data_IF_136233224152
#
_entry.id   IF_136233224152
#
_cell.length_a   1.000
_cell.length_b   1.000
_cell.length_c   1.000
_cell.angle_alpha   90.00
_cell.angle_beta   90.00
_cell.angle_gamma   90.00
#
_symmetry.space_group_name_H-M   'P 1'
#
loop_
_entity.id
_entity.type
_entity.pdbx_description
1 polymer ?
#
# COMPACT_ATOMS: atom_id res chain seq x y z
N UNK A 1 1.53 -32.58 18.25
CA UNK A 1 1.46 -31.20 17.44
C UNK A 1 1.55 -30.17 18.70
N UNK A 2 1.46 -29.68 19.93
CA UNK A 2 1.76 -28.94 20.58
C UNK A 2 3.19 -28.95 21.25
N UNK A 3 3.70 -29.66 21.58
CA UNK A 3 4.97 -30.65 21.84
C UNK A 3 5.92 -29.99 20.98
N UNK A 4 5.38 -30.10 19.31
CA UNK A 4 6.39 -29.35 18.55
C UNK A 4 6.44 -28.42 18.15
N UNK A 5 4.54 -27.57 18.44
CA UNK A 5 5.13 -26.10 18.18
C UNK A 5 5.47 -24.79 19.43
N UNK A 6 5.82 -25.49 20.83
CA UNK A 6 6.50 -25.48 21.48
C UNK A 6 7.86 -25.30 21.55
N UNK A 7 8.18 -26.73 21.05
CA UNK A 7 9.69 -26.99 20.44
C UNK A 7 10.36 -25.75 19.80
N UNK A 8 9.56 -25.59 18.87
CA UNK A 8 10.23 -24.87 17.79
C UNK A 8 10.16 -23.37 18.51
N UNK A 9 9.12 -23.21 19.11
CA UNK A 9 9.23 -21.61 19.90
C UNK A 9 10.57 -21.47 20.43
N UNK A 10 10.86 -22.30 21.37
CA UNK A 10 11.92 -22.78 21.94
C UNK A 10 13.35 -22.37 21.64
N UNK A 11 13.32 -23.13 20.07
CA UNK A 11 14.63 -23.48 19.24
C UNK A 11 14.56 -21.96 18.46
N UNK A 12 13.57 -21.14 18.17
CA UNK A 12 13.86 -19.89 17.63
C UNK A 12 14.20 -19.20 18.62
N UNK A 13 13.56 -19.09 20.23
CA UNK A 13 13.98 -17.92 21.22
C UNK A 13 15.54 -17.94 21.20
N UNK A 14 16.09 -19.59 21.32
CA UNK A 14 17.68 -19.70 21.26
C UNK A 14 18.51 -19.41 20.66
N UNK A 15 18.24 -19.53 19.13
CA UNK A 15 18.56 -18.88 17.61
C UNK A 15 18.82 -17.35 17.98
N UNK A 16 17.44 -16.71 17.85
CA UNK A 16 17.41 -15.35 18.54
C UNK A 16 18.50 -14.45 19.55
N UNK A 17 18.83 -15.49 20.14
CA UNK A 17 19.54 -15.00 21.14
C UNK A 17 21.22 -15.02 21.02
N UNK A 18 21.27 -15.93 20.04
CA UNK A 18 22.80 -16.03 19.47
C UNK A 18 22.47 -15.18 18.43
N UNK A 19 21.82 -14.69 17.43
CA UNK A 19 21.93 -13.41 16.76
C UNK A 19 22.09 -12.24 17.31
N UNK A 20 21.39 -11.89 18.35
CA UNK A 20 21.32 -10.64 19.20
C UNK A 20 23.03 -10.89 20.01
N UNK A 21 23.96 -11.60 19.92
CA UNK A 21 25.49 -11.71 20.68
C UNK A 21 26.03 -11.18 19.42
N UNK A 22 25.46 -11.49 18.40
CA UNK A 22 26.34 -10.60 17.10
C UNK A 22 26.39 -9.04 16.70
N UNK A 23 25.61 -8.86 17.65
CA UNK A 23 24.73 -7.49 17.30
C UNK A 23 25.95 -6.46 18.05
N UNK A 24 26.41 -5.05 17.43
CA UNK A 24 27.49 -4.24 18.40
C UNK A 24 26.54 -4.12 19.64
N UNK A 25 27.56 -3.12 20.30
CA UNK A 25 26.91 -3.41 21.92
C UNK A 25 26.02 -1.81 21.39
N UNK A 26 25.72 -0.80 20.54
CA UNK A 26 25.13 0.46 20.44
C UNK A 26 24.34 -0.03 19.54
N UNK A 27 23.99 -1.40 18.83
CA UNK A 27 22.45 -1.77 18.99
C UNK A 27 21.72 -2.78 19.35
N UNK A 28 22.44 -3.19 20.06
CA UNK A 28 22.01 -4.37 21.12
C UNK A 28 20.69 -4.43 21.46
N UNK A 29 20.48 -3.27 21.91
CA UNK A 29 18.90 -2.74 22.60
C UNK A 29 18.16 -2.84 21.65
N UNK A 30 18.16 -2.19 20.31
CA UNK A 30 17.44 -1.78 19.47
C UNK A 30 16.81 -3.12 18.61
N UNK A 31 17.97 -4.26 18.39
CA UNK A 31 17.64 -5.51 17.70
C UNK A 31 17.00 -6.31 18.67
N UNK A 32 17.35 -6.22 20.04
CA UNK A 32 16.44 -7.09 21.39
C UNK A 32 15.18 -6.42 20.75
N UNK A 33 14.39 -5.52 20.76
CA UNK A 33 13.32 -4.93 20.40
C UNK A 33 12.89 -5.48 19.12
N UNK A 34 13.72 -5.43 18.32
CA UNK A 34 12.93 -6.33 16.93
C UNK A 34 12.78 -6.89 17.53
N UNK A 35 13.63 -7.96 18.01
CA UNK A 35 13.47 -9.66 17.77
C UNK A 35 12.28 -10.24 18.57
N UNK A 36 12.07 -9.11 20.28
CA UNK A 36 10.67 -9.49 20.80
C UNK A 36 9.48 -9.24 19.85
N UNK A 37 9.23 -7.96 19.06
CA UNK A 37 7.97 -7.87 18.19
C UNK A 37 7.85 -9.17 17.02
N UNK A 38 9.34 -9.69 16.42
CA UNK A 38 9.23 -11.07 15.69
C UNK A 38 8.65 -11.98 16.52
N UNK A 39 9.25 -12.49 17.65
CA UNK A 39 9.18 -13.52 18.88
C UNK A 39 7.31 -13.95 19.15
N UNK A 40 6.62 -12.12 19.29
CA UNK A 40 5.33 -12.27 19.55
C UNK A 40 4.76 -12.72 17.94
N UNK A 41 4.93 -11.80 16.87
CA UNK A 41 4.35 -12.59 15.65
C UNK A 41 4.94 -13.83 15.01
N UNK A 42 5.72 -14.82 15.21
CA UNK A 42 5.97 -15.99 15.31
C UNK A 42 5.11 -17.31 15.88
N UNK A 43 4.95 -16.79 17.66
CA UNK A 43 4.14 -17.69 18.46
C UNK A 43 2.44 -17.22 18.08
N UNK A 44 2.32 -15.83 17.78
CA UNK A 44 0.92 -15.92 17.06
C UNK A 44 0.66 -17.00 15.63
N UNK A 45 1.44 -16.78 14.86
CA UNK A 45 1.88 -17.86 13.74
C UNK A 45 1.74 -19.53 14.32
N UNK A 46 2.12 -19.83 14.89
CA UNK A 46 2.33 -20.81 15.43
C UNK A 46 0.49 -21.31 16.23
N UNK A 47 0.36 -20.38 17.10
CA UNK A 47 -1.36 -20.68 17.71
C UNK A 47 -1.91 -20.46 16.76
N UNK A 48 -2.26 -19.88 16.13
CA UNK A 48 -3.19 -19.45 14.90
C UNK A 48 -3.54 -20.29 14.12
N UNK A 49 -4.29 -21.09 13.90
CA UNK A 49 -4.81 -22.62 13.49
C UNK A 49 -6.25 -21.83 12.54
N UNK A 50 -6.05 -22.54 11.26
CA UNK A 50 -7.57 -21.69 10.84
C UNK A 50 -7.96 -21.22 9.46
N UNK A 51 -8.36 -20.63 9.31
CA UNK A 51 -8.77 -19.49 8.31
C UNK A 51 -9.11 -17.95 9.25
N UNK A 52 -8.47 -16.80 8.98
CA UNK A 52 -8.95 -15.60 9.72
C UNK A 52 -10.08 -15.54 10.07
N UNK A 53 -11.03 -16.26 8.55
CA UNK A 53 -12.76 -15.69 8.54
C UNK A 53 -12.88 -16.85 8.10
N UNK A 54 -14.42 -17.25 8.90
CA UNK A 54 -15.39 -18.35 9.00
C UNK A 54 -16.40 -17.23 8.14
N UNK A 55 -16.36 -17.79 6.13
CA UNK A 55 -16.78 -17.21 5.33
C UNK A 55 -18.33 -16.84 5.47
N UNK A 56 -19.13 -17.64 6.40
CA UNK A 56 -20.61 -18.15 6.62
C UNK A 56 -20.96 -16.97 7.94
N UNK A 57 -19.51 -16.43 8.56
CA UNK A 57 -20.12 -15.53 9.87
C UNK A 57 -19.64 -14.19 8.89
N UNK A 58 -19.33 -14.24 7.49
CA UNK A 58 -19.21 -12.56 7.25
C UNK A 58 -20.66 -11.88 7.06
N UNK A 59 -20.50 -10.45 7.27
CA UNK A 59 -21.83 -9.79 7.39
C UNK A 59 -21.71 -8.82 6.25
N UNK A 60 -22.85 -8.11 5.86
CA UNK A 60 -22.70 -7.50 4.82
C UNK A 60 -23.00 -5.91 5.99
N UNK A 61 -22.15 -4.94 5.20
CA UNK A 61 -21.68 -3.61 6.14
C UNK A 61 -23.00 -3.06 6.27
N UNK A 62 -23.28 -2.82 7.98
CA UNK A 62 -24.45 -1.72 8.49
C UNK A 62 -24.02 -0.76 7.90
N UNK A 63 -25.45 0.15 7.56
CA UNK A 63 -26.03 1.39 7.00
C UNK A 63 -25.21 2.25 7.99
N UNK A 64 -24.20 3.38 7.20
CA UNK A 64 -23.46 4.58 7.49
C UNK A 64 -22.22 3.60 8.21
N UNK A 65 -21.76 2.41 8.50
CA UNK A 65 -20.55 2.01 8.22
C UNK A 65 -19.10 2.50 7.34
N UNK A 66 -19.71 2.93 5.83
CA UNK A 66 -19.45 3.62 4.87
C UNK A 66 -20.29 4.63 4.64
N UNK A 67 -19.50 5.68 4.57
CA UNK A 67 -19.96 7.18 3.76
C UNK A 67 -19.83 7.61 2.50
N UNK A 68 -20.53 8.07 2.04
CA UNK A 68 -20.02 8.94 0.13
C UNK A 68 -19.54 10.28 0.79
N UNK A 69 -18.32 10.47 0.34
CA UNK A 69 -17.44 11.29 0.24
C UNK A 69 -18.05 12.82 0.01
N UNK A 70 -19.25 12.41 -1.14
CA UNK A 70 -20.02 13.57 -1.63
C UNK A 70 -20.78 14.19 -0.45
N UNK A 71 -21.58 13.78 0.57
CA UNK A 71 -21.75 13.69 1.87
C UNK A 71 -21.14 14.75 2.63
N UNK A 72 -20.06 15.01 3.16
CA UNK A 72 -19.09 15.23 3.87
C UNK A 72 -19.18 17.05 3.65
N UNK A 73 -19.06 17.92 4.67
CA UNK A 73 -18.91 18.88 4.94
C UNK A 73 -18.04 20.09 4.39
N UNK A 74 -17.45 20.78 3.54
CA UNK A 74 -16.70 21.74 3.84
C UNK A 74 -16.17 23.05 5.07
N UNK A 75 -15.16 22.70 5.39
CA UNK A 75 -14.88 23.72 6.53
C UNK A 75 -14.76 24.74 6.19
N UNK A 76 -15.57 26.35 7.26
CA UNK A 76 -14.86 27.11 6.67
C UNK A 76 -13.63 27.74 7.11
N UNK A 77 -13.41 28.29 5.99
CA UNK A 77 -12.03 28.63 5.60
C UNK A 77 -10.83 29.13 7.22
N UNK A 78 -11.44 30.12 7.83
CA UNK A 78 -10.75 30.68 9.35
C UNK A 78 -10.09 29.70 10.22
N UNK A 79 -10.90 28.17 9.84
CA UNK A 79 -10.67 27.46 10.54
C UNK A 79 -9.57 25.87 9.88
N UNK A 80 -9.48 26.40 8.98
CA UNK A 80 -8.23 25.26 8.09
C UNK A 80 -7.13 25.38 8.69
N UNK A 81 -6.45 26.24 8.71
CA UNK A 81 -5.25 26.87 9.66
C UNK A 81 -5.37 25.65 11.16
N UNK A 82 -6.21 25.73 11.84
CA UNK A 82 -6.14 25.33 13.02
C UNK A 82 -5.91 23.82 12.98
N UNK A 83 -7.17 23.14 12.10
CA UNK A 83 -7.66 22.10 11.92
C UNK A 83 -6.04 21.48 11.60
N UNK A 84 -5.73 22.11 10.87
CA UNK A 84 -4.16 21.24 9.91
C UNK A 84 -3.11 21.28 10.81
N UNK A 85 -3.23 22.38 12.22
CA UNK A 85 -2.07 21.87 13.11
C UNK A 85 -2.68 20.96 14.28
N UNK A 86 -3.82 19.89 14.02
CA UNK A 86 -4.33 19.51 14.61
C UNK A 86 -3.65 17.23 13.84
N UNK A 87 -3.08 18.09 12.37
CA UNK A 87 -3.20 16.68 11.79
C UNK A 87 -1.77 16.43 11.71
N UNK A 88 -1.39 15.52 11.62
CA UNK A 88 0.20 14.84 11.03
C UNK A 88 0.08 14.31 9.98
N UNK A 89 0.82 13.88 8.90
CA UNK A 89 0.84 13.26 7.51
C UNK A 89 2.04 12.18 7.86
N UNK A 90 1.73 11.32 7.73
CA UNK A 90 2.96 9.90 7.44
C UNK A 90 2.65 9.46 6.16
N UNK A 91 4.10 9.03 5.55
CA UNK A 91 4.22 8.07 4.53
C UNK A 91 4.82 7.00 4.99
N UNK A 92 4.26 5.84 4.12
CA UNK A 92 5.12 4.74 4.09
C UNK A 92 6.02 4.76 2.48
N UNK A 93 7.16 4.35 2.76
CA UNK A 93 8.30 5.21 1.87
C UNK A 93 8.59 3.48 1.73
N UNK A 94 9.50 3.26 0.01
CA UNK A 94 10.32 1.64 0.03
C UNK A 94 11.22 1.55 1.28
N UNK A 95 11.72 0.41 1.34
CA UNK A 95 12.16 0.16 2.46
C UNK A 95 12.35 0.43 4.17
N UNK A 96 12.08 -0.32 5.27
CA UNK A 96 11.74 -0.31 6.30
C UNK A 96 11.54 0.95 6.45
N UNK A 97 10.90 2.36 6.30
CA UNK A 97 11.01 3.43 7.01
C UNK A 97 9.61 3.81 6.57
N UNK A 98 9.10 5.24 6.73
CA UNK A 98 7.84 6.41 7.05
C UNK A 98 8.52 7.14 7.35
N UNK A 99 8.13 8.45 6.96
CA UNK A 99 8.47 9.71 7.14
C UNK A 99 7.41 10.42 7.94
N UNK A 100 7.42 10.71 9.07
CA UNK A 100 6.71 11.81 9.60
C UNK A 100 6.79 13.25 9.28
N UNK A 101 5.70 13.86 8.74
CA UNK A 101 5.37 15.29 8.32
C UNK A 101 4.63 16.16 9.26
N UNK A 102 5.10 16.94 10.46
CA UNK A 102 4.51 17.94 11.09
C UNK A 102 5.04 19.03 11.20
N UNK A 103 3.95 19.74 10.36
CA UNK A 103 4.74 21.41 10.35
C UNK A 103 5.51 21.49 8.50
N UNK A 104 5.35 22.57 8.22
CA UNK A 104 5.78 22.72 6.66
C UNK A 104 7.83 21.88 5.95
N UNK A 105 8.15 21.95 7.73
CA UNK A 105 9.87 21.77 7.41
C UNK A 105 9.95 20.51 8.47
N UNK A 106 9.52 20.03 9.11
CA UNK A 106 10.02 18.29 10.17
C UNK A 106 9.92 17.42 9.27
N UNK A 107 10.72 16.78 9.03
CA UNK A 107 11.02 15.73 8.19
C UNK A 107 11.28 14.44 9.47
N UNK A 108 10.52 13.85 9.62
CA UNK A 108 11.28 12.71 11.22
C UNK A 108 10.95 11.53 10.18
N UNK A 109 12.37 10.55 10.15
CA UNK A 109 12.76 9.46 9.58
C UNK A 109 11.99 8.30 10.55
N UNK A 110 11.57 7.43 10.53
CA UNK A 110 11.75 6.46 11.28
C UNK A 110 11.78 4.81 11.01
N UNK A 111 12.75 4.14 11.42
CA UNK A 111 12.94 2.80 10.37
C UNK A 111 12.20 1.68 11.26
N UNK A 112 11.36 1.12 10.37
CA UNK A 112 10.58 -0.15 10.96
C UNK A 112 11.47 -0.88 11.19
N UNK A 113 10.95 -1.83 12.22
CA UNK A 113 11.65 -3.12 12.40
C UNK A 113 12.22 -4.37 11.29
N UNK A 114 13.25 -4.69 11.26
CA UNK A 114 13.90 -5.44 10.68
C UNK A 114 13.65 -7.17 11.05
N UNK A 115 12.89 -8.19 10.57
CA UNK A 115 12.57 -9.44 11.06
C UNK A 115 13.51 -10.24 10.16
N UNK A 116 14.01 -11.70 11.02
CA UNK A 116 14.66 -12.41 9.78
C UNK A 116 13.92 -13.40 9.15
N UNK A 117 14.45 -14.01 8.41
CA UNK A 117 13.47 -14.51 7.44
C UNK A 117 14.23 -16.54 8.06
N UNK A 118 12.82 -17.09 8.14
CA UNK A 118 13.18 -18.38 8.64
C UNK A 118 12.40 -19.35 7.53
N UNK A 119 13.11 -20.49 7.79
CA UNK A 119 13.32 -21.51 6.89
C UNK A 119 11.85 -21.84 7.24
N UNK A 120 11.36 -22.83 5.78
CA UNK A 120 10.04 -23.46 5.90
C UNK A 120 9.91 -25.12 6.72
N UNK A 121 11.33 -25.67 6.39
CA UNK A 121 11.11 -26.59 6.56
C UNK A 121 11.73 -26.84 8.24
N UNK A 122 12.45 -26.08 8.79
CA UNK A 122 12.98 -26.49 10.07
C UNK A 122 12.84 -25.07 11.27
N UNK A 123 11.80 -24.02 10.46
CA UNK A 123 11.30 -22.93 11.46
C UNK A 123 12.55 -21.97 12.13
N UNK A 124 13.67 -22.36 11.66
CA UNK A 124 14.60 -21.28 12.48
C UNK A 124 14.94 -20.12 11.61
N UNK A 125 15.72 -19.11 11.91
CA UNK A 125 16.30 -18.30 11.32
C UNK A 125 17.36 -18.15 10.10
N UNK A 126 17.32 -17.70 9.08
CA UNK A 126 17.89 -17.88 8.12
C UNK A 126 19.41 -17.15 8.44
N UNK A 127 19.11 -15.96 8.84
CA UNK A 127 20.23 -15.45 9.51
C UNK A 127 21.01 -15.85 10.33
N UNK A 128 22.46 -15.70 9.85
CA UNK A 128 23.62 -16.12 11.05
C UNK A 128 24.54 -15.24 11.88
N UNK A 129 24.07 -14.07 11.38
CA UNK A 129 24.66 -12.99 11.78
C UNK A 129 23.68 -11.62 11.89
N UNK A 130 23.43 -10.44 12.92
CA UNK A 130 22.82 -9.17 12.67
C UNK A 130 23.91 -8.04 11.34
N UNK A 131 25.32 -8.16 11.86
CA UNK A 131 26.29 -7.62 10.72
C UNK A 131 26.72 -8.84 9.58
N UNK A 132 25.97 -8.09 8.65
CA UNK A 132 26.23 -9.14 7.52
C UNK A 132 25.79 -8.17 6.38
N UNK A 133 26.37 -8.65 5.18
CA UNK A 133 26.52 -8.50 3.54
C UNK A 133 25.13 -8.63 2.88
N UNK A 134 24.24 -10.03 3.67
CA UNK A 134 23.37 -10.50 3.34
C UNK A 134 22.01 -10.19 3.79
N UNK A 135 21.55 -9.04 2.76
CA UNK A 135 20.62 -8.61 3.30
C UNK A 135 18.91 -9.17 2.94
N UNK A 136 19.34 -10.23 2.21
CA UNK A 136 18.29 -11.41 1.75
C UNK A 136 17.54 -12.26 2.79
N UNK A 137 18.42 -12.73 3.67
CA UNK A 137 17.59 -13.08 5.09
C UNK A 137 16.94 -12.70 5.89
N UNK A 138 17.06 -10.98 5.71
CA UNK A 138 16.11 -9.87 6.01
C UNK A 138 14.75 -9.74 5.73
N UNK A 139 13.71 -8.84 5.86
CA UNK A 139 12.53 -8.07 5.44
C UNK A 139 12.52 -7.58 6.49
N UNK A 140 11.26 -6.32 6.21
CA UNK A 140 10.24 -5.56 6.93
C UNK A 140 8.96 -6.17 7.34
N UNK A 141 8.35 -6.56 8.39
CA UNK A 141 7.25 -6.94 9.25
C UNK A 141 5.97 -6.53 8.17
N UNK A 142 5.73 -5.98 6.75
CA UNK A 142 5.16 -5.06 6.69
C UNK A 142 4.60 -3.59 7.29
N UNK A 143 3.14 -3.32 6.74
CA UNK A 143 3.09 -1.85 6.97
C UNK A 143 2.26 -1.70 8.15
N UNK A 144 1.63 -3.21 8.47
CA UNK A 144 0.88 -2.92 10.00
C UNK A 144 2.32 -2.82 11.33
N UNK A 145 3.62 -2.57 11.40
CA UNK A 145 4.49 -2.75 12.18
C UNK A 145 4.32 -0.79 12.54
N UNK A 146 3.78 -0.23 11.77
CA UNK A 146 3.57 1.40 11.69
C UNK A 146 3.19 1.94 13.42
N UNK A 147 1.99 1.17 13.94
CA UNK A 147 1.60 1.48 15.28
C UNK A 147 2.84 1.17 16.08
N UNK A 148 3.14 0.14 16.35
CA UNK A 148 4.10 0.04 17.49
C UNK A 148 5.84 0.44 17.22
N UNK A 149 6.20 0.62 16.24
CA UNK A 149 7.06 1.60 15.99
C UNK A 149 7.14 2.90 16.14
N UNK A 150 5.94 3.73 15.77
CA UNK A 150 5.71 5.17 15.71
C UNK A 150 5.30 5.35 17.70
N UNK A 151 5.08 4.43 18.06
CA UNK A 151 4.87 4.67 19.56
C UNK A 151 6.23 4.45 20.11
N UNK A 152 7.02 2.98 20.07
CA UNK A 152 8.67 2.64 20.32
C UNK A 152 9.34 4.61 20.01
N UNK A 153 8.96 5.05 19.13
CA UNK A 153 9.83 6.00 18.48
C UNK A 153 10.07 7.34 19.65
N UNK A 154 8.97 7.26 20.45
CA UNK A 154 8.46 8.65 21.66
C UNK A 154 7.81 9.54 20.27
N UNK A 155 7.72 9.65 19.25
CA UNK A 155 7.60 10.74 18.57
C UNK A 155 5.92 10.72 18.72
N UNK A 156 4.96 9.66 18.88
CA UNK A 156 3.87 9.81 19.27
C UNK A 156 3.69 10.66 20.68
N UNK A 157 3.72 10.65 21.44
CA UNK A 157 3.82 11.28 22.34
C UNK A 157 4.61 12.94 22.26
N UNK A 158 5.25 13.32 21.63
CA UNK A 158 5.68 14.48 21.17
C UNK A 158 5.13 15.00 20.24
N UNK A 159 3.95 14.36 19.73
CA UNK A 159 3.57 14.61 18.80
C UNK A 159 2.04 15.53 19.35
N UNK A 160 1.53 14.18 20.63
CA UNK A 160 0.22 14.70 21.53
C UNK A 160 0.46 15.56 22.14
N UNK A 161 1.69 15.53 22.64
CA UNK A 161 2.61 16.99 23.70
C UNK A 161 2.13 18.64 22.54
N UNK A 162 2.49 18.24 21.03
CA UNK A 162 2.14 19.28 20.69
C UNK A 162 0.78 19.95 20.15
N UNK A 163 -0.20 18.90 20.38
CA UNK A 163 -1.51 18.99 20.33
C UNK A 163 -1.55 18.50 19.42
N UNK A 164 -1.33 17.48 18.00
CA UNK A 164 -1.84 16.67 17.36
C UNK A 164 -2.85 15.78 17.62
N UNK A 165 -3.87 15.45 16.80
CA UNK A 165 -5.35 14.65 17.13
C UNK A 165 -5.19 13.29 16.47
N UNK A 166 -4.69 13.57 15.25
CA UNK A 166 -5.19 12.80 14.14
C UNK A 166 -3.97 12.29 12.88
N UNK A 167 -3.34 11.72 12.61
CA UNK A 167 -2.54 10.72 11.63
C UNK A 167 -2.97 10.39 10.34
N UNK A 168 -3.03 10.97 9.15
CA UNK A 168 -3.07 10.67 7.75
C UNK A 168 -1.80 10.09 7.66
N UNK A 169 -1.94 8.45 6.93
CA UNK A 169 -1.51 7.40 6.65
C UNK A 169 -1.46 6.92 5.04
N UNK A 170 -0.41 7.25 4.56
CA UNK A 170 -0.71 6.67 3.20
C UNK A 170 0.58 6.23 2.16
N UNK A 171 0.57 5.83 0.90
CA UNK A 171 1.86 4.97 0.62
C UNK A 171 2.73 6.41 -0.28
N UNK A 172 3.81 6.09 -0.32
CA UNK A 172 4.14 7.50 -1.16
C UNK A 172 4.03 7.55 -2.23
N UNK A 173 3.87 6.34 -2.65
CA UNK A 173 3.89 6.23 -4.47
C UNK A 173 2.16 6.34 -4.80
N UNK A 174 1.27 6.51 -4.09
CA UNK A 174 -0.37 6.86 -4.03
C UNK A 174 -0.07 8.42 -4.24
N UNK A 175 0.33 8.74 -5.49
CA UNK A 175 -0.08 10.45 -5.84
C UNK A 175 -1.39 11.20 -5.64
N UNK A 176 -2.31 10.46 -5.61
CA UNK A 176 -3.59 11.01 -5.27
C UNK A 176 -3.85 11.28 -3.68
N UNK A 177 -3.04 10.56 -2.63
CA UNK A 177 -3.43 10.84 -1.19
C UNK A 177 -2.57 12.42 -0.73
N UNK A 178 -3.37 13.13 -1.26
CA UNK A 178 -3.33 14.00 -0.67
C UNK A 178 -4.35 14.66 0.65
N UNK A 179 -3.80 15.77 1.44
CA UNK A 179 -4.43 15.64 2.84
C UNK A 179 -5.89 16.69 2.31
N UNK A 180 -6.81 15.66 2.58
CA UNK A 180 -8.42 16.42 2.76
C UNK A 180 -8.88 16.79 3.48
N UNK A 181 -9.00 18.39 3.08
CA UNK A 181 -9.87 18.96 4.74
C UNK A 181 -11.21 18.81 4.87
N UNK A 182 -12.10 18.12 4.28
CA UNK A 182 -13.50 17.51 4.13
C UNK A 182 -13.35 16.13 4.99
N UNK A 183 -12.49 15.22 5.03
CA UNK A 183 -12.10 14.13 6.15
C UNK A 183 -11.42 14.93 7.05
N UNK A 184 -11.31 15.52 7.18
CA UNK A 184 -10.22 16.20 8.49
C UNK A 184 -11.33 16.90 9.28
N UNK A 185 -12.22 17.93 8.60
CA UNK A 185 -13.39 18.54 8.94
C UNK A 185 -14.46 17.38 9.80
N UNK A 186 -14.58 16.35 9.01
CA UNK A 186 -15.63 14.99 10.05
C UNK A 186 -14.60 14.76 11.42
N UNK A 187 -13.80 14.21 10.61
CA UNK A 187 -12.94 13.93 11.73
C UNK A 187 -12.17 14.81 13.56
N UNK A 188 -12.52 16.27 13.30
CA UNK A 188 -11.95 16.78 14.03
C UNK A 188 -13.78 17.69 14.62
N UNK A 189 -14.71 17.90 13.88
CA UNK A 189 -15.91 18.24 13.81
C UNK A 189 -17.50 17.34 13.96
N UNK A 190 -17.29 16.57 14.44
CA UNK A 190 -18.19 15.23 13.92
C UNK A 190 -19.52 15.88 14.37
N UNK A 191 -20.66 15.36 13.87
CA UNK A 191 -21.85 16.09 14.13
C UNK A 191 -22.43 15.44 15.39
N UNK A 192 -23.15 16.06 16.58
CA UNK A 192 -24.09 15.20 17.69
C UNK A 192 -24.48 14.47 17.84
N UNK A 193 -24.74 13.79 16.44
CA UNK A 193 -25.09 12.54 16.42
C UNK A 193 -23.99 11.12 15.87
N UNK A 194 -22.80 11.71 16.37
CA UNK A 194 -21.81 10.59 15.35
C UNK A 194 -20.65 10.60 16.64
N UNK A 195 -20.52 9.62 17.57
CA UNK A 195 -19.30 9.50 18.27
C UNK A 195 -17.94 9.90 16.84
N UNK A 196 -16.93 10.69 17.41
CA UNK A 196 -15.94 10.71 16.66
C UNK A 196 -15.19 9.25 16.19
N UNK A 197 -15.07 8.78 14.99
CA UNK A 197 -14.29 7.63 14.88
C UNK A 197 -12.87 7.71 15.15
N UNK A 198 -12.66 6.63 15.50
CA UNK A 198 -10.75 6.52 16.05
C UNK A 198 -10.16 6.40 14.56
N UNK A 199 -10.36 5.72 13.74
CA UNK A 199 -10.02 4.91 12.64
C UNK A 199 -11.14 5.05 11.82
N UNK A 200 -10.47 5.86 10.31
CA UNK A 200 -10.94 6.27 9.04
C UNK A 200 -10.11 5.19 8.17
N UNK A 201 -11.04 4.65 7.03
CA UNK A 201 -10.30 3.94 5.95
C UNK A 201 -10.93 4.49 4.64
N UNK A 202 -10.48 5.14 3.98
CA UNK A 202 -10.66 5.54 2.75
C UNK A 202 -10.66 4.23 1.86
N UNK A 203 -12.08 4.14 1.38
CA UNK A 203 -12.27 3.39 0.48
C UNK A 203 -12.48 3.57 -1.03
N UNK A 204 -12.48 3.01 -2.39
CA UNK A 204 -12.92 3.36 -3.63
C UNK A 204 -13.90 2.03 -4.26
N UNK A 205 -14.47 2.21 -5.22
CA UNK A 205 -15.01 1.33 -5.77
C UNK A 205 -14.16 0.71 -7.00
N UNK A 206 -14.66 -0.33 -6.46
CA UNK A 206 -13.53 -1.46 -7.52
C UNK A 206 -13.91 -1.53 -8.86
N UNK A 207 -12.96 -1.27 -9.79
CA UNK A 207 -12.97 -1.60 -11.01
C UNK A 207 -12.00 -3.45 -11.31
N UNK A 208 -12.29 -3.76 -12.43
CA UNK A 208 -11.89 -5.04 -13.02
C UNK A 208 -9.96 -5.15 -12.71
N UNK A 209 -9.48 -4.44 -12.47
CA UNK A 209 -8.13 -3.80 -12.21
C UNK A 209 -7.75 -4.30 -10.69
N UNK A 210 -8.79 -3.99 -9.76
CA UNK A 210 -8.80 -4.23 -8.28
C UNK A 210 -9.66 -5.35 -7.68
N UNK A 211 -10.23 -6.30 -8.41
CA UNK A 211 -10.66 -7.60 -7.70
C UNK A 211 -9.87 -8.37 -6.87
N UNK A 212 -8.47 -8.03 -6.51
CA UNK A 212 -7.89 -9.07 -5.64
C UNK A 212 -7.22 -7.73 -4.45
N UNK A 213 -8.11 -6.54 -4.47
CA UNK A 213 -7.76 -5.70 -3.11
C UNK A 213 -8.63 -6.00 -2.36
N UNK A 214 -7.94 -6.23 -1.08
CA UNK A 214 -9.33 -5.61 0.46
C UNK A 214 -10.26 -5.68 0.31
N UNK A 215 -11.06 -5.90 0.88
CA UNK A 215 -12.65 -4.92 0.70
C UNK A 215 -12.63 -4.81 2.99
N UNK A 216 -13.35 -3.85 3.16
CA UNK A 216 -14.21 -3.97 4.11
C UNK A 216 -15.62 -4.93 4.48
N UNK A 217 -15.48 -5.36 5.85
CA UNK A 217 -17.04 -6.27 6.00
C UNK A 217 -17.19 -5.78 7.64
N UNK A 218 -18.22 -6.23 7.69
CA UNK A 218 -18.40 -7.04 9.08
C UNK A 218 -18.66 -8.03 9.41
N UNK A 219 -17.96 -8.17 10.90
CA UNK A 219 -17.38 -9.40 11.17
C UNK A 219 -17.43 -9.88 12.97
N UNK A 220 -18.13 -10.30 13.48
CA UNK A 220 -18.55 -10.27 14.93
C UNK A 220 -18.53 -8.61 15.59
N UNK A 221 -19.32 -8.40 15.15
CA UNK A 221 -19.60 -7.07 15.69
C UNK A 221 -18.82 -5.56 15.07
N UNK A 222 -18.08 -6.08 14.40
CA UNK A 222 -16.77 -4.83 14.09
C UNK A 222 -16.57 -4.87 12.90
N UNK A 223 -15.99 -4.01 12.19
CA UNK A 223 -15.61 -3.72 10.98
C UNK A 223 -13.89 -4.16 10.99
N UNK A 224 -13.90 -5.18 9.94
CA UNK A 224 -12.74 -5.54 9.68
C UNK A 224 -11.76 -5.33 7.77
N UNK A 225 -11.10 -5.83 7.53
CA UNK A 225 -10.34 -5.39 6.58
C UNK A 225 -10.16 -7.09 5.90
N UNK A 226 -10.75 -7.38 5.48
CA UNK A 226 -10.56 -8.84 4.41
C UNK A 226 -9.65 -8.65 2.82
N UNK A 227 -8.74 -9.59 3.58
CA UNK A 227 -7.88 -9.47 2.34
C UNK A 227 -8.07 -11.15 1.53
N UNK A 228 -7.36 -10.70 0.10
CA UNK A 228 -7.47 -12.47 -0.43
C UNK A 228 -6.93 -13.47 -0.12
N UNK A 229 -5.69 -13.53 0.38
CA UNK A 229 -5.47 -14.74 1.17
C UNK A 229 -5.92 -15.09 2.26
N UNK A 230 -6.85 -14.39 2.85
CA UNK A 230 -7.83 -14.98 3.93
C UNK A 230 -9.14 -15.43 3.66
N UNK A 231 -9.42 -15.79 2.42
CA UNK A 231 -10.73 -16.38 1.19
C UNK A 231 -10.23 -17.46 1.34
N UNK A 232 -11.40 -18.24 1.59
CA UNK A 232 -11.09 -19.56 1.54
C UNK A 232 -11.30 -19.96 0.05
N UNK A 233 -10.64 -21.33 -0.23
CA UNK A 233 -10.38 -21.59 -2.01
C UNK A 233 -11.59 -21.43 -2.94
N UNK A 234 -12.91 -22.35 -2.31
CA UNK A 234 -14.13 -22.05 -2.83
C UNK A 234 -14.90 -20.85 -2.77
N UNK A 235 -14.49 -19.85 -1.91
CA UNK A 235 -15.00 -18.30 -2.08
C UNK A 235 -14.22 -17.50 -3.04
N UNK A 236 -13.06 -17.82 -3.47
CA UNK A 236 -12.11 -16.65 -4.15
C UNK A 236 -13.17 -15.79 -5.35
N UNK A 237 -13.88 -16.33 -6.22
CA UNK A 237 -14.47 -16.22 -7.04
C UNK A 237 -15.56 -15.04 -6.75
N UNK A 238 -15.95 -15.26 -5.59
CA UNK A 238 -16.80 -14.77 -4.68
C UNK A 238 -16.44 -13.21 -4.39
N UNK A 239 -15.60 -13.11 -3.79
CA UNK A 239 -14.72 -12.43 -3.47
C UNK A 239 -14.28 -11.12 -3.93
N UNK A 240 -13.98 -11.60 -5.78
CA UNK A 240 -13.19 -10.93 -6.95
C UNK A 240 -14.69 -10.59 -7.48
N UNK A 241 -15.95 -11.30 -7.07
CA UNK A 241 -16.87 -10.15 -7.57
C UNK A 241 -17.26 -8.54 -7.26
N UNK A 242 -17.14 -7.72 -7.94
CA UNK A 242 -17.49 -6.47 -8.03
C UNK A 242 -19.02 -6.15 -7.60
N UNK A 243 -20.07 -7.32 -7.89
CA UNK A 243 -21.40 -7.01 -7.24
C UNK A 243 -21.69 -7.35 -5.88
N UNK A 244 -20.43 -8.37 -5.61
CA UNK A 244 -21.17 -8.85 -3.94
C UNK A 244 -19.91 -7.78 -3.09
N UNK A 245 -18.62 -7.36 -3.12
CA UNK A 245 -18.38 -6.27 -2.81
C UNK A 245 -17.37 -5.38 -3.58
N UNK A 246 -18.34 -4.50 -3.69
CA UNK A 246 -18.16 -2.92 -4.75
C UNK A 246 -17.20 -2.34 -4.21
N UNK A 247 -16.53 -2.16 -3.46
CA UNK A 247 -15.69 -1.28 -3.05
C UNK A 247 -13.79 -2.38 -2.40
N UNK A 248 -13.30 -1.25 -2.62
CA UNK A 248 -11.70 -1.89 -1.61
C UNK A 248 -10.55 -0.96 -0.94
N UNK A 249 -10.01 -1.36 -0.17
CA UNK A 249 -9.38 -0.51 0.52
C UNK A 249 -8.07 0.30 0.07
N UNK A 250 -8.13 1.69 -0.15
CA UNK A 250 -7.01 2.86 -1.03
C UNK A 250 -5.36 2.63 -0.29
N UNK A 251 -5.60 1.94 1.07
CA UNK A 251 -4.53 2.12 1.95
C UNK A 251 -4.20 4.05 2.11
N UNK A 252 -5.25 4.77 2.42
CA UNK A 252 -5.10 5.84 2.85
C UNK A 252 -6.04 5.91 4.06
N UNK A 253 -5.32 6.16 5.41
CA UNK A 253 -5.97 5.76 6.63
C UNK A 253 -5.49 7.07 7.43
N UNK A 254 -6.96 7.57 7.98
CA UNK A 254 -6.95 8.75 9.06
C UNK A 254 -7.29 8.07 10.26
N UNK A 255 -6.14 8.18 11.09
CA UNK A 255 -6.32 7.04 12.85
C UNK A 255 -5.42 8.42 13.65
N UNK A 256 -6.40 8.47 15.14
CA UNK A 256 -6.98 9.01 16.22
C UNK A 256 -5.35 8.64 17.06
N UNK A 257 -4.69 9.70 17.19
CA UNK A 257 -2.88 9.19 17.44
C UNK A 257 -3.40 8.74 19.38
N UNK A 258 -3.96 9.29 20.12
CA UNK A 258 -4.61 9.13 21.46
C UNK A 258 -4.84 7.79 21.86
N UNK A 259 -5.68 7.25 20.19
CA UNK A 259 -6.24 5.96 20.35
C UNK A 259 -5.21 4.83 20.50
N UNK A 260 -4.27 5.14 19.37
CA UNK A 260 -2.93 4.25 19.37
C UNK A 260 -2.44 4.31 20.55
N UNK A 261 -2.52 4.99 21.10
CA UNK A 261 -1.44 5.33 22.46
C UNK A 261 -2.00 4.47 23.36
N UNK A 262 -3.94 4.68 23.84
CA UNK A 262 -4.16 3.88 24.55
C UNK A 262 -4.40 2.30 24.21
N UNK A 263 -4.44 1.95 23.19
CA UNK A 263 -4.50 0.39 22.47
C UNK A 263 -3.16 -0.25 22.54
N UNK A 264 -2.01 0.16 22.56
CA UNK A 264 -0.50 -0.47 22.20
C UNK A 264 -0.26 -0.47 23.73
N UNK A 265 -1.04 0.91 24.96
CA UNK A 265 -0.51 0.31 26.43
C UNK A 265 -0.96 -0.83 27.43
N UNK A 266 -2.64 -0.47 26.90
CA UNK A 266 -3.45 -1.31 27.73
C UNK A 266 -4.04 -2.82 26.65
N UNK A 267 -4.12 -2.85 25.46
CA UNK A 267 -4.60 -4.50 24.80
C UNK A 267 -3.66 -5.01 24.09
N UNK A 268 -2.59 -4.17 23.70
CA UNK A 268 -1.63 -4.33 22.21
C UNK A 268 -2.93 -4.76 21.22
N UNK A 269 -1.91 -4.12 19.89
CA UNK A 269 -2.47 -3.86 18.59
C UNK A 269 -2.61 -5.83 18.15
N UNK A 270 -3.88 -6.28 17.67
CA UNK A 270 -4.19 -7.66 17.04
C UNK A 270 -4.86 -7.39 15.45
N UNK A 271 -3.45 -7.96 14.66
CA UNK A 271 -3.86 -7.75 13.23
C UNK A 271 -3.62 -8.80 13.03
N UNK A 272 -4.48 -9.68 11.27
CA UNK A 272 -4.00 -10.50 11.08
C UNK A 272 -3.08 -10.67 10.61
N UNK A 273 -2.19 -12.28 11.03
CA UNK A 273 -0.64 -12.96 10.08
C UNK A 273 -0.90 -12.61 8.46
N UNK A 274 -0.33 -12.50 7.81
CA UNK A 274 0.44 -12.72 6.48
C UNK A 274 1.45 -13.30 6.08
N UNK A 275 1.10 -14.92 5.65
CA UNK A 275 2.62 -15.77 5.69
C UNK A 275 2.75 -15.23 4.42
N UNK A 276 3.89 -14.83 4.20
CA UNK A 276 4.62 -14.87 2.77
C UNK A 276 5.42 -16.15 2.59
N UNK A 277 5.65 -16.76 1.56
CA UNK A 277 6.46 -18.16 0.95
C UNK A 277 7.35 -17.35 0.13
N UNK A 278 8.66 -17.64 0.45
CA UNK A 278 9.38 -17.20 -0.94
C UNK A 278 10.73 -18.11 -0.76
N UNK A 279 11.17 -17.93 -2.15
CA UNK A 279 12.53 -18.92 -2.58
C UNK A 279 13.99 -18.04 -2.40
N UNK A 280 14.90 -18.30 -2.03
CA UNK A 280 15.93 -17.39 -1.68
C UNK A 280 16.23 -17.73 -3.13
N UNK A 281 17.84 -17.33 -3.54
CA UNK A 281 18.57 -17.31 -5.13
C UNK A 281 19.21 -18.80 -4.46
N UNK A 282 19.84 -19.28 -3.36
CA UNK A 282 20.43 -20.40 -3.21
C UNK A 282 19.13 -21.59 -3.17
N UNK A 283 17.94 -21.58 -3.13
CA UNK A 283 17.02 -22.34 -4.01
C UNK A 283 16.17 -22.59 -2.14
N UNK A 284 16.01 -22.12 -1.74
CA UNK A 284 16.27 -21.83 0.21
C UNK A 284 14.72 -22.06 0.01
N UNK A 285 13.51 -22.40 0.72
CA UNK A 285 12.37 -21.95 0.89
C UNK A 285 12.11 -21.11 2.29
N UNK A 286 11.64 -20.04 2.80
CA UNK A 286 11.98 -19.24 3.21
C UNK A 286 10.45 -19.01 3.76
N UNK A 287 9.89 -18.53 4.86
CA UNK A 287 8.91 -17.67 5.09
C UNK A 287 9.33 -16.28 5.81
N UNK A 288 8.02 -15.25 5.39
CA UNK A 288 7.86 -14.17 6.38
C UNK A 288 6.64 -13.97 6.61
N UNK A 289 6.48 -13.07 7.64
CA UNK A 289 5.67 -12.83 8.33
C UNK A 289 4.93 -11.42 8.69
N UNK A 290 4.02 -11.17 8.01
CA UNK A 290 3.58 -9.39 8.19
C UNK A 290 2.61 -9.37 8.55
N UNK A 291 2.20 -8.00 8.81
CA UNK A 291 0.83 -7.33 8.98
C UNK A 291 0.77 -6.11 8.05
N UNK A 292 -0.94 -5.79 8.40
CA UNK A 292 -1.05 -4.85 6.97
C UNK A 292 -1.73 -3.68 7.67
N UNK A 293 -1.44 -2.43 7.89
CA UNK A 293 -1.88 -1.20 8.61
C UNK A 293 -3.73 -1.31 8.73
N UNK A 294 -4.08 -1.57 7.21
CA UNK A 294 -5.24 -1.61 7.13
C UNK A 294 -5.88 -2.31 8.35
N UNK A 295 -5.74 -3.67 8.68
CA UNK A 295 -5.68 -4.62 9.39
C UNK A 295 -6.27 -4.14 10.81
N UNK A 296 -5.36 -3.17 11.29
CA UNK A 296 -5.69 -2.79 12.40
C UNK A 296 -7.02 -2.06 13.02
N UNK A 297 -7.99 -1.86 11.65
CA UNK A 297 -9.57 -1.22 12.21
C UNK A 297 -10.25 -2.02 12.64
N UNK A 298 -10.24 -2.84 13.56
CA UNK A 298 -10.87 -3.66 14.04
C UNK A 298 -10.85 -3.41 15.91
N UNK A 299 -9.31 -3.03 15.92
CA UNK A 299 -8.89 -2.64 17.36
C UNK A 299 -9.22 -1.00 17.52
N UNK A 300 -9.94 -0.36 17.00
CA UNK A 300 -10.90 0.73 16.82
C UNK A 300 -11.81 0.91 17.27
N UNK A 301 -12.13 1.85 17.62
CA UNK A 301 -13.53 2.15 18.52
C UNK A 301 -14.27 3.01 17.20
N UNK A 302 -15.42 3.27 16.94
CA UNK A 302 -16.47 4.04 16.02
C UNK A 302 -15.62 3.83 14.84
N UNK A 303 -14.75 2.55 14.11
CA UNK A 303 -13.75 2.74 13.06
C UNK A 303 -15.03 2.98 11.85
N UNK A 304 -14.93 3.33 10.70
CA UNK A 304 -15.24 3.98 9.66
C UNK A 304 -14.95 3.87 8.05
N UNK A 305 -15.56 3.42 7.33
CA UNK A 305 -15.09 3.71 6.08
C UNK A 305 -15.80 5.25 5.30
N UNK A 306 -14.85 5.69 4.19
CA UNK A 306 -15.27 6.93 3.26
C UNK A 306 -15.20 6.15 1.71
N UNK A 307 -16.13 6.20 1.44
CA UNK A 307 -16.16 5.78 -0.39
C UNK A 307 -15.65 7.20 -1.07
N UNK A 308 -14.56 7.34 -1.50
CA UNK A 308 -13.44 8.63 -2.12
C UNK A 308 -13.80 8.25 -3.27
N UNK A 309 -13.39 9.18 -4.36
CA UNK A 309 -13.78 9.40 -5.93
C UNK A 309 -11.74 8.62 -6.01
N UNK A 310 -11.84 7.89 -6.77
CA UNK A 310 -10.61 7.68 -7.64
C UNK A 310 -9.37 8.59 -7.69
N UNK A 311 -9.75 9.91 -8.29
CA UNK A 311 -8.78 10.78 -8.27
C UNK A 311 -7.89 10.44 -6.40
N UNK A 312 -8.38 10.20 -5.57
CA UNK A 312 -7.34 10.38 -4.25
C UNK A 312 -6.76 8.60 -4.12
N UNK A 313 -6.77 7.50 -5.43
CA UNK A 313 -6.01 6.21 -5.47
C UNK A 313 -5.66 6.45 -6.84
N UNK A 314 -4.31 6.92 -6.87
CA UNK A 314 -3.21 7.10 -8.13
C UNK A 314 -2.05 6.51 -8.07
N UNK A 315 -2.22 4.73 -7.55
CA UNK A 315 -0.36 4.58 -7.49
C UNK A 315 0.45 3.99 -8.64
N UNK A 316 1.08 4.36 -8.50
CA UNK A 316 2.31 4.46 -9.45
C UNK A 316 3.10 3.13 -8.90
N UNK A 317 3.15 2.28 -9.57
CA UNK A 317 3.72 0.86 -9.37
C UNK A 317 4.37 0.54 -10.47
N UNK A 318 4.14 0.32 -11.73
CA UNK A 318 4.88 -0.12 -12.69
C UNK A 318 5.01 1.25 -13.41
N UNK A 319 5.85 1.00 -15.18
CA UNK A 319 6.57 2.37 -16.15
C UNK A 319 4.81 2.51 -16.59
N UNK A 320 4.02 1.75 -16.93
CA UNK A 320 2.62 2.02 -17.30
C UNK A 320 1.88 3.04 -16.44
N UNK A 321 1.70 2.77 -15.52
CA UNK A 321 1.49 4.05 -14.37
C UNK A 321 2.44 5.25 -14.31
N UNK A 322 3.57 4.97 -14.47
CA UNK A 322 4.45 5.80 -14.85
C UNK A 322 4.40 6.95 -16.02
N UNK A 323 4.19 6.28 -17.09
CA UNK A 323 3.66 6.88 -18.80
C UNK A 323 2.09 7.56 -18.39
N UNK A 324 1.05 7.27 -17.53
CA UNK A 324 -0.13 7.74 -17.19
C UNK A 324 0.07 9.42 -16.82
N UNK A 325 1.01 9.24 -15.71
CA UNK A 325 1.05 10.55 -14.94
C UNK A 325 2.21 11.19 -15.82
N UNK A 326 2.69 11.09 -16.35
CA UNK A 326 3.92 12.21 -17.43
C UNK A 326 3.07 11.93 -18.41
N UNK A 327 1.57 11.91 -18.59
CA UNK A 327 1.52 12.41 -20.01
C UNK A 327 0.54 13.07 -19.71
N UNK A 328 0.24 14.21 -20.78
CA UNK A 328 -0.96 15.23 -20.49
C UNK A 328 -2.03 14.97 -19.77
N UNK A 329 -2.38 13.51 -19.79
CA UNK A 329 -3.50 13.40 -19.31
C UNK A 329 -3.60 14.11 -17.78
N UNK A 330 -2.37 14.32 -17.23
CA UNK A 330 -2.61 15.09 -15.88
C UNK A 330 -1.86 16.61 -16.28
N UNK A 331 -2.03 17.27 -15.55
CA UNK A 331 -1.20 18.44 -15.10
C UNK A 331 -1.01 18.39 -13.28
N UNK A 332 0.62 19.13 -13.21
CA UNK A 332 1.38 19.35 -11.59
C UNK A 332 0.61 20.62 -11.27
N UNK A 333 -0.07 20.83 -10.29
CA UNK A 333 -0.01 22.07 -9.62
C UNK A 333 -0.11 22.32 -8.27
N UNK A 334 1.15 22.85 -7.84
CA UNK A 334 1.97 22.68 -6.26
C UNK A 334 2.22 21.50 -5.69
N UNK A 335 2.67 20.98 -6.41
CA UNK A 335 2.99 19.17 -6.19
C UNK A 335 1.69 18.38 -6.28
N UNK A 336 0.37 18.33 -6.66
CA UNK A 336 -0.92 17.78 -6.91
C UNK A 336 -0.79 17.53 -8.14
N UNK A 337 -1.28 16.32 -8.39
CA UNK A 337 -1.56 15.71 -9.59
C UNK A 337 -3.47 15.83 -9.96
N UNK A 338 -3.23 16.90 -11.32
CA UNK A 338 -5.40 17.10 -11.43
C UNK A 338 -5.01 16.85 -13.05
N UNK A 339 -6.25 15.59 -13.27
CA UNK A 339 -6.63 15.37 -14.41
C UNK A 339 -6.47 16.01 -15.62
N UNK A 340 -6.48 16.55 -16.34
CA UNK A 340 -6.59 17.74 -17.74
C UNK A 340 -8.30 17.62 -17.77
N UNK A 341 -8.84 19.21 -17.26
CA UNK A 341 -10.49 19.51 -17.85
C UNK A 341 -10.51 19.06 -19.27
N UNK A 342 -9.52 19.26 -20.19
CA UNK A 342 -9.50 18.52 -22.05
C UNK A 342 -9.62 17.19 -21.74
N UNK A 343 -9.83 16.23 -21.19
CA UNK A 343 -10.53 15.13 -20.93
C UNK A 343 -11.88 15.19 -21.06
N UNK A 344 -11.99 13.86 -22.08
CA UNK A 344 -13.61 14.54 -22.13
C UNK A 344 -14.38 13.09 -20.84
N UNK A 345 -13.29 12.40 -20.83
CA UNK A 345 -14.19 11.12 -20.18
C UNK A 345 -13.43 11.25 -18.73
N UNK A 346 -13.96 11.17 -17.50
CA UNK A 346 -12.92 11.17 -16.05
C UNK A 346 -12.43 9.35 -15.60
N UNK A 347 -12.65 8.94 -16.61
CA UNK A 347 -11.89 7.40 -16.52
C UNK A 347 -10.48 7.64 -16.88
N UNK A 348 -9.56 6.90 -16.47
CA UNK A 348 -8.32 6.62 -16.44
C UNK A 348 -8.15 5.35 -17.53
N UNK A 349 -7.42 5.88 -18.39
CA UNK A 349 -7.07 4.89 -19.59
C UNK A 349 -6.24 3.60 -19.14
N UNK A 350 -6.30 2.43 -19.97
CA UNK A 350 -5.54 1.18 -19.26
C UNK A 350 -4.26 0.98 -20.19
N UNK A 351 -3.00 1.12 -19.46
CA UNK A 351 -1.93 1.28 -19.97
C UNK A 351 -1.38 -0.51 -19.90
N UNK A 352 -0.65 -0.56 -20.61
CA UNK A 352 0.04 -2.16 -20.38
C UNK A 352 0.82 -2.00 -21.05
N UNK A 353 2.37 -1.91 -20.72
CA UNK A 353 3.95 -1.89 -21.25
C UNK A 353 3.92 -3.52 -20.96
N UNK A 354 4.91 -3.77 -21.59
CA UNK A 354 5.27 -5.60 -21.86
C UNK A 354 6.82 -5.21 -21.12
N UNK A 355 6.53 -6.21 -19.84
CA UNK A 355 7.57 -6.00 -19.01
C UNK A 355 9.27 -6.68 -19.52
N UNK A 356 9.41 -7.12 -19.80
CA UNK A 356 10.91 -7.37 -21.08
C UNK A 356 11.54 -6.35 -21.13
N UNK A 357 11.00 -5.63 -21.77
CA UNK A 357 11.30 -4.28 -22.35
C UNK A 357 11.24 -2.53 -21.70
N UNK A 358 9.92 -2.98 -20.90
CA UNK A 358 9.56 -1.51 -20.25
C UNK A 358 9.54 -1.40 -18.43
N UNK A 359 9.87 -2.80 -18.06
CA UNK A 359 10.02 -2.39 -16.28
C UNK A 359 10.71 -1.96 -15.55
N UNK A 360 11.67 -1.58 -16.50
CA UNK A 360 13.01 -0.99 -15.92
C UNK A 360 12.57 0.71 -16.42
N UNK A 361 12.63 1.96 -15.59
CA UNK A 361 12.60 3.28 -15.41
C UNK A 361 13.58 3.37 -16.44
N UNK A 362 14.70 3.06 -16.75
CA UNK A 362 15.69 3.50 -17.56
C UNK A 362 15.58 3.38 -18.94
N UNK A 363 14.71 1.74 -18.76
CA UNK A 363 14.64 1.46 -20.36
C UNK A 363 13.99 1.46 -20.70
N UNK A 364 12.72 2.05 -20.44
CA UNK A 364 11.38 2.92 -20.52
C UNK A 364 11.59 4.21 -21.28
N UNK A 365 12.04 5.51 -20.38
CA UNK A 365 12.84 6.44 -20.63
C UNK A 365 13.53 6.45 -21.88
N UNK A 366 14.78 5.37 -22.47
CA UNK A 366 15.16 5.51 -23.03
C UNK A 366 13.95 5.08 -24.40
N UNK A 367 12.80 4.72 -24.16
CA UNK A 367 11.93 4.24 -25.55
C UNK A 367 11.00 5.05 -25.70
N UNK A 368 10.96 6.08 -25.07
CA UNK A 368 10.25 7.32 -25.43
C UNK A 368 11.34 8.46 -25.78
N UNK A 369 11.47 8.83 -26.98
CA UNK A 369 11.42 10.19 -27.29
C UNK A 369 11.10 11.29 -26.81
N UNK A 370 9.75 11.35 -26.74
CA UNK A 370 9.06 12.38 -25.98
C UNK A 370 7.60 11.94 -25.22
N UNK A 371 6.97 11.81 -24.01
CA UNK A 371 6.13 11.33 -23.85
C UNK A 371 4.59 11.27 -24.28
N UNK A 372 4.10 10.69 -25.10
CA UNK A 372 3.08 10.95 -26.40
C UNK A 372 1.94 11.40 -26.10
N UNK A 373 1.19 12.20 -26.63
CA UNK A 373 -0.34 12.68 -26.45
C UNK A 373 -1.54 11.35 -25.95
N UNK A 374 -1.94 11.25 -24.79
CA UNK A 374 -2.89 10.18 -24.51
C UNK A 374 -3.88 10.58 -23.99
N UNK A 375 -4.58 12.27 -24.46
CA UNK A 375 -5.50 13.06 -24.35
C UNK A 375 -6.98 12.05 -24.26
N UNK A 376 -6.77 11.70 -25.44
CA UNK A 376 -7.93 10.61 -26.66
C UNK A 376 -8.08 8.77 -26.16
N UNK A 377 -6.61 8.97 -25.35
CA UNK A 377 -6.38 7.40 -25.37
C UNK A 377 -7.77 6.73 -24.18
N UNK A 378 -7.91 5.40 -24.94
CA UNK A 378 -8.64 4.91 -23.89
C UNK A 378 -8.14 3.34 -23.45
N UNK A 379 -7.63 2.87 -24.24
CA UNK A 379 -6.50 1.43 -23.78
C UNK A 379 -5.19 1.57 -24.84
N UNK A 380 -4.35 1.09 -24.28
CA UNK A 380 -2.87 0.94 -24.77
C UNK A 380 -2.15 -0.26 -24.60
N UNK A 381 -1.96 -1.21 -25.17
CA UNK A 381 -0.97 -2.47 -24.73
C UNK A 381 0.32 -1.90 -25.72
N UNK A 382 1.19 -2.58 -25.32
CA UNK A 382 2.80 -2.44 -26.06
C UNK A 382 3.34 -3.71 -25.51
N UNK A 383 3.72 -4.67 -26.47
CA UNK A 383 4.50 -5.75 -25.97
C UNK A 383 5.80 -6.26 -27.38
N UNK A 384 6.72 -6.36 -26.79
CA UNK A 384 8.20 -6.52 -27.62
C UNK A 384 8.96 -5.47 -27.60
N UNK A 385 9.68 -5.77 -29.12
CA UNK A 385 10.98 -4.65 -28.29
C UNK A 385 10.47 -2.98 -29.80
N UNK A 386 9.76 -2.07 -28.64
CA UNK A 386 8.28 -1.25 -29.69
C UNK A 386 9.33 0.47 -28.72
N UNK A 387 10.12 1.06 -29.96
CA UNK A 387 10.28 2.40 -29.37
C UNK A 387 9.08 3.74 -30.18
N UNK A 388 9.33 4.77 -29.38
CA UNK A 388 8.69 5.66 -29.85
C UNK A 388 9.25 7.25 -30.14
N UNK A 389 9.01 7.76 -31.54
CA UNK A 389 9.51 8.77 -31.62
C UNK A 389 8.82 10.15 -30.57
N UNK A 390 8.89 11.56 -31.35
CA UNK A 390 8.62 13.02 -30.45
C UNK A 390 7.55 12.89 -31.37
N UNK A 391 6.60 13.47 -30.29
CA UNK A 391 5.27 13.62 -30.67
C UNK A 391 3.93 13.00 -31.36
N UNK A 392 4.28 11.83 -30.78
CA UNK A 392 3.43 10.89 -30.84
C UNK A 392 2.47 11.08 -30.17
N UNK A 393 0.94 10.58 -31.34
CA UNK A 393 -0.32 10.90 -30.23
C UNK A 393 -1.07 9.48 -30.76
N UNK A 394 -1.94 8.99 -29.28
CA UNK A 394 -2.35 7.41 -28.81
C UNK A 394 -3.87 7.78 -29.01
N UNK A 395 -4.62 7.26 -29.67
CA UNK A 395 -6.33 8.24 -29.32
C UNK A 395 -7.16 6.56 -29.61
N UNK A 396 -8.15 6.06 -28.35
CA UNK A 396 -8.86 5.22 -28.64
C UNK A 396 -8.16 4.18 -27.99
N UNK A 397 -8.46 3.13 -28.65
CA UNK A 397 -7.55 1.71 -28.11
C UNK A 397 -6.25 1.44 -29.39
N UNK A 398 -5.14 1.04 -28.77
CA UNK A 398 -3.69 0.90 -29.45
C UNK A 398 -3.08 0.06 -29.29
N UNK A 399 -2.90 -0.69 -29.60
CA UNK A 399 -2.32 -2.16 -29.67
C UNK A 399 -1.16 -2.42 -30.95
N UNK A 400 0.30 -2.48 -30.13
CA UNK A 400 1.25 -2.64 -30.53
C UNK A 400 1.95 -3.96 -30.16
N UNK A 401 2.22 -5.09 -31.24
CA UNK A 401 2.91 -5.74 -30.90
C UNK A 401 3.72 -6.14 -31.84
N UNK A 402 5.51 -6.05 -31.27
CA UNK A 402 6.50 -6.55 -31.98
C UNK A 402 7.20 -8.21 -31.49
N UNK A 403 7.22 -9.15 -32.30
CA UNK A 403 6.91 -10.23 -31.88
C UNK A 403 8.43 -10.71 -31.59
N UNK A 404 8.69 -11.59 -31.05
CA UNK A 404 10.12 -12.07 -30.95
C UNK A 404 11.50 -12.13 -31.39
N UNK A 405 12.46 -11.27 -31.91
CA UNK A 405 13.50 -11.05 -32.47
C UNK A 405 12.90 -9.79 -33.05
N UNK A 406 11.13 -9.21 -33.55
CA UNK A 406 11.18 -8.17 -34.01
C UNK A 406 11.24 -7.06 -33.62
N UNK A 407 11.48 -5.81 -33.90
CA UNK A 407 11.27 -4.88 -33.30
C UNK A 407 10.49 -3.35 -34.16
N UNK A 408 9.75 -2.96 -33.37
CA UNK A 408 8.59 -1.71 -33.98
C UNK A 408 9.79 -0.27 -33.74
N UNK A 409 10.05 0.63 -34.40
CA UNK A 409 10.21 2.01 -34.23
C UNK A 409 8.80 3.00 -34.71
N UNK A 410 8.23 3.25 -33.76
CA UNK A 410 6.83 3.87 -34.22
C UNK A 410 7.68 5.87 -34.32
N UNK A 411 7.40 6.36 -36.20
CA UNK A 411 8.09 7.35 -36.04
C UNK A 411 7.72 8.77 -35.85
N UNK A 412 8.19 9.88 -35.70
CA UNK A 412 8.15 11.00 -35.06
C UNK A 412 6.52 11.43 -35.74
N UNK A 413 5.83 11.96 -35.03
CA UNK A 413 4.65 12.67 -35.19
C UNK A 413 3.26 11.86 -35.76
N UNK A 414 3.93 10.26 -35.49
CA UNK A 414 2.26 9.66 -35.49
C UNK A 414 1.33 9.68 -34.90
N UNK A 415 0.36 9.51 -35.15
CA UNK A 415 -1.15 9.11 -35.00
C UNK A 415 -1.61 8.12 -34.74
N UNK A 416 -1.91 7.65 -33.97
CA UNK A 416 -2.34 6.02 -33.66
C UNK A 416 -3.54 5.98 -33.01
N UNK A 417 -4.56 5.53 -33.76
CA UNK A 417 -6.26 5.92 -33.05
C UNK A 417 -7.10 4.42 -33.75
N UNK A 418 -7.31 4.05 -33.25
CA UNK A 418 -7.99 2.80 -32.47
C UNK A 418 -7.19 1.33 -33.88
N UNK A 419 -6.26 1.53 -33.73
CA UNK A 419 -5.24 0.69 -34.46
C UNK A 419 -4.50 -0.69 -33.94
N UNK A 420 -4.15 -1.65 -34.28
CA UNK A 420 -3.27 -2.58 -33.97
C UNK A 420 -1.99 -2.26 -35.24
N UNK A 421 -0.87 -2.23 -34.31
CA UNK A 421 0.40 -2.53 -35.09
C UNK A 421 0.97 -3.68 -35.16
N UNK A 422 1.74 -4.16 -36.16
CA UNK A 422 2.24 -5.32 -35.61
C UNK A 422 3.30 -5.43 -37.07
N UNK A 423 4.34 -6.29 -36.70
CA UNK A 423 5.53 -6.21 -37.58
C UNK A 423 6.93 -5.97 -37.27
N UNK A 424 7.50 -6.07 -37.93
CA UNK A 424 8.87 -5.31 -38.08
C UNK A 424 9.38 -3.61 -38.94
N UNK A 425 9.86 -2.95 -38.33
CA UNK A 425 9.72 -1.78 -38.49
C UNK A 425 10.99 -1.56 -38.04
N UNK A 426 12.69 -0.92 -38.17
CA UNK A 426 13.53 -0.04 -38.04
C UNK A 426 13.81 1.57 -38.99
N UNK A 427 13.56 2.22 -38.16
CA UNK A 427 14.04 3.81 -38.67
C UNK A 427 15.53 4.37 -37.97
N UNK A 428 15.81 4.04 -39.23
CA UNK A 428 17.61 4.68 -38.77
C UNK A 428 17.69 5.97 -39.33
N UNK A 429 18.58 6.83 -38.61
CA UNK A 429 19.28 8.43 -39.07
C UNK A 429 20.03 7.82 -39.95
N UNK A 430 19.83 9.23 -41.07
CA UNK A 430 20.21 9.05 -42.18
C UNK A 430 21.75 10.16 -42.32
#
# INVERSE_FOLDING_TARGET
MEMTKKDAQIQLELELEKLLKTAPENMRETVRKDFEGFKKLFNRFLQEVGPSFEWDKIETLPKGAVIDYNTLQEPVNDKIRTMLDKLVVSLFIHFNTFVVVFSRYLFILIHLLSHPRFSRESFMPVAKSVVGSDLEVWYPPGHGDFYESFYNSGLLDELLNCGAEFCFVSNIDNLGATVDINILNLLLNPSEKMSTPEFVMEVTDKTRADVKGGTLIQYEGKLRLMEIAQVPKEHIDDFKSVKTFKIFNTNNLWVRLSAIKHIIEDTGMHMEIIVNHKSLDNGMNVIQLETASGAAVKNFNGALGINVPRSRFLPVKKTSDLLLVMSNLYSIRNGSLDMSPMRSFPSVPLVKLGDNHFAKVRDFLKRFASIPDMLELDHLTVSGDVTFGKDVSLRGTVIIIANHGDRIDIPSGAILENKIVSGNLRILDH
#
